data_IF_119778006341
#
_entry.id   IF_119778006341
#
_cell.length_a   1.000
_cell.length_b   1.000
_cell.length_c   1.000
_cell.angle_alpha   90.00
_cell.angle_beta   90.00
_cell.angle_gamma   90.00
#
_symmetry.space_group_name_H-M   'P 1'
#
loop_
_entity.id
_entity.type
_entity.pdbx_description
1 polymer ?
#
# COMPACT_ATOMS: atom_id res chain seq x y z
N UNK A 1 1.07 0.46 -13.07
CA UNK A 1 1.97 1.28 -12.59
C UNK A 1 3.66 1.00 -12.97
N UNK A 2 4.35 1.61 -13.29
CA UNK A 2 5.74 0.81 -13.77
C UNK A 2 6.85 0.83 -12.60
N UNK A 3 6.36 -0.56 -11.71
CA UNK A 3 7.18 -0.56 -10.50
C UNK A 3 8.06 -0.46 -10.37
N UNK A 4 9.24 -1.58 -11.45
CA UNK A 4 10.72 -1.08 -11.45
C UNK A 4 11.62 -0.20 -11.58
N UNK A 5 10.96 0.93 -11.94
CA UNK A 5 11.30 2.65 -12.07
C UNK A 5 11.21 3.27 -10.48
N UNK A 6 10.39 2.51 -9.84
CA UNK A 6 10.72 3.01 -8.07
C UNK A 6 11.99 2.08 -7.44
N UNK A 7 13.27 3.28 -7.00
CA UNK A 7 14.42 2.25 -6.39
C UNK A 7 13.27 2.29 -4.83
N UNK A 8 14.20 1.52 -4.64
CA UNK A 8 14.53 1.05 -2.78
C UNK A 8 14.67 2.23 -2.39
N UNK A 9 15.26 3.40 -2.78
CA UNK A 9 15.83 4.59 -2.12
C UNK A 9 17.50 4.30 -1.36
N UNK A 10 18.00 4.98 -0.46
CA UNK A 10 19.38 5.41 -0.12
C UNK A 10 19.13 4.19 1.28
N UNK A 11 18.71 3.09 1.13
CA UNK A 11 18.97 1.85 2.11
C UNK A 11 20.49 1.81 2.95
N UNK A 12 20.49 1.99 4.32
CA UNK A 12 19.23 1.67 5.04
C UNK A 12 18.70 3.52 5.75
N UNK A 13 19.02 4.21 5.42
CA UNK A 13 18.70 5.43 5.89
C UNK A 13 16.96 6.40 5.60
N UNK A 14 17.23 5.62 4.30
CA UNK A 14 15.82 5.96 2.93
C UNK A 14 15.31 4.46 2.35
N UNK A 15 14.21 4.22 2.25
CA UNK A 15 13.47 3.68 2.02
C UNK A 15 12.02 4.02 1.62
N UNK A 16 11.97 3.95 -0.42
CA UNK A 16 10.91 3.93 -0.97
C UNK A 16 10.06 2.88 0.00
N UNK A 17 8.61 3.59 -0.19
CA UNK A 17 7.24 2.46 0.42
C UNK A 17 6.15 3.15 -0.99
N UNK A 18 5.67 2.11 -1.19
CA UNK A 18 4.23 2.25 -1.89
C UNK A 18 3.40 2.06 -1.51
N UNK A 19 2.61 3.03 -0.51
CA UNK A 19 0.95 2.86 -0.17
C UNK A 19 0.07 2.04 -0.35
N UNK A 20 -0.15 1.09 0.04
CA UNK A 20 -1.46 0.66 -0.65
C UNK A 20 -3.04 0.92 0.33
N UNK A 21 -2.16 1.33 1.85
CA UNK A 21 -3.59 1.36 2.47
C UNK A 21 -3.55 2.82 3.38
N UNK A 22 -4.02 3.71 3.29
CA UNK A 22 -4.01 5.57 4.27
C UNK A 22 -4.20 5.09 5.33
N UNK A 23 -3.62 5.94 5.82
CA UNK A 23 -3.88 6.22 7.74
C UNK A 23 -4.98 6.63 8.11
N UNK A 24 -5.89 5.90 8.88
CA UNK A 24 -7.14 6.28 8.92
C UNK A 24 -8.15 6.45 7.64
N UNK A 25 -7.78 5.67 6.45
CA UNK A 25 -8.97 5.79 5.68
C UNK A 25 -9.91 4.88 5.97
N UNK A 26 -11.25 4.77 5.02
CA UNK A 26 -12.32 3.72 5.12
C UNK A 26 -12.00 2.07 5.07
N UNK A 27 -12.76 1.31 5.97
CA UNK A 27 -12.26 -0.16 6.20
C UNK A 27 -12.16 -0.71 4.67
N UNK A 28 -10.91 -0.89 3.91
CA UNK A 28 -10.89 -0.96 2.85
C UNK A 28 -9.22 -1.69 2.70
N UNK A 29 -8.93 -2.89 2.63
CA UNK A 29 -7.88 -3.60 2.71
C UNK A 29 -7.60 -3.04 0.77
N UNK A 30 -6.80 -2.57 0.22
CA UNK A 30 -6.52 -2.47 -0.84
C UNK A 30 -4.91 -3.45 -1.32
N UNK A 31 -4.49 -4.11 -2.24
CA UNK A 31 -3.57 -4.32 -2.46
C UNK A 31 -2.85 -3.90 -3.94
N UNK A 32 -1.40 -3.96 -4.17
CA UNK A 32 -1.06 -3.89 -5.77
C UNK A 32 -0.58 -4.92 -6.35
N UNK A 33 -1.15 -5.56 -7.50
CA UNK A 33 -1.00 -6.55 -8.10
C UNK A 33 0.62 -6.47 -9.23
N UNK A 34 1.16 -7.25 -9.05
CA UNK A 34 2.77 -6.99 -9.47
C UNK A 34 2.56 -7.15 -11.00
N UNK A 35 1.54 -7.74 -11.79
CA UNK A 35 1.83 -7.86 -12.95
C UNK A 35 1.44 -6.76 -13.94
N UNK A 36 0.13 -6.51 -13.28
CA UNK A 36 -0.63 -5.29 -13.72
C UNK A 36 -0.43 -3.75 -13.24
N UNK A 37 0.49 -3.95 -12.46
CA UNK A 37 0.32 -2.80 -11.41
C UNK A 37 -0.77 -2.02 -11.15
N UNK A 38 -1.72 -2.28 -11.18
CA UNK A 38 -2.58 -1.86 -10.83
C UNK A 38 -3.35 -2.17 -9.15
N UNK A 39 -4.30 -1.28 -8.50
CA UNK A 39 -4.75 -1.66 -7.04
C UNK A 39 -6.12 -2.25 -7.53
N UNK A 40 -6.04 -3.39 -6.52
CA UNK A 40 -7.16 -3.99 -6.38
C UNK A 40 -7.66 -4.12 -4.98
N UNK A 41 -8.99 -3.81 -4.59
CA UNK A 41 -9.61 -4.42 -3.47
C UNK A 41 -9.31 -5.78 -3.29
N UNK A 42 -8.63 -5.86 -2.03
CA UNK A 42 -8.76 -7.77 -1.22
C UNK A 42 -9.73 -8.03 -0.88
N UNK A 43 -10.01 -6.74 0.42
CA UNK A 43 -11.76 -7.21 1.46
C UNK A 43 -11.99 -5.66 2.39
N UNK A 44 -13.31 -5.59 2.23
CA UNK A 44 -13.62 -4.51 3.06
C UNK A 44 -13.38 -5.30 4.64
N UNK A 45 -12.55 -4.60 5.35
CA UNK A 45 -12.65 -4.96 6.84
C UNK A 45 -13.71 -4.84 7.65
N UNK A 46 -14.00 -6.04 8.53
CA UNK A 46 -15.32 -6.31 9.25
C UNK A 46 -15.28 -5.80 10.81
N UNK A 47 -13.72 -5.77 11.01
CA UNK A 47 -13.88 -4.90 12.19
C UNK A 47 -14.16 -3.46 12.28
N UNK A 48 -14.05 -2.56 13.39
CA UNK A 48 -14.30 -1.25 13.48
C UNK A 48 -12.92 -0.81 14.05
N UNK A 49 -11.73 -1.45 12.90
CA UNK A 49 -10.70 -0.88 13.12
C UNK A 49 -10.27 -0.29 11.69
N UNK A 50 -9.40 0.72 12.45
CA UNK A 50 -8.62 1.42 11.04
C UNK A 50 -7.44 1.16 11.08
N UNK A 51 -6.08 1.37 9.73
CA UNK A 51 -4.93 1.23 9.96
C UNK A 51 -4.73 2.68 10.89
N UNK A 52 -3.74 2.59 11.85
CA UNK A 52 -3.17 3.53 12.34
C UNK A 52 -2.11 4.45 11.95
N UNK A 53 -1.43 3.98 10.33
CA UNK A 53 -0.28 4.32 9.77
C UNK A 53 -0.55 4.00 8.42
N UNK A 54 0.18 4.70 7.32
CA UNK A 54 0.19 4.38 6.10
C UNK A 54 0.54 2.99 6.25
N UNK A 55 0.30 1.97 5.27
CA UNK A 55 0.71 0.85 5.02
C UNK A 55 0.75 0.23 3.40
#
# INVERSE_FOLDING_TARGET
MNLDRVSKGNVPNEINVIIEIPAHSDPVKYELDKDTGAMFVDRFMSTAMYYPCNY
#
